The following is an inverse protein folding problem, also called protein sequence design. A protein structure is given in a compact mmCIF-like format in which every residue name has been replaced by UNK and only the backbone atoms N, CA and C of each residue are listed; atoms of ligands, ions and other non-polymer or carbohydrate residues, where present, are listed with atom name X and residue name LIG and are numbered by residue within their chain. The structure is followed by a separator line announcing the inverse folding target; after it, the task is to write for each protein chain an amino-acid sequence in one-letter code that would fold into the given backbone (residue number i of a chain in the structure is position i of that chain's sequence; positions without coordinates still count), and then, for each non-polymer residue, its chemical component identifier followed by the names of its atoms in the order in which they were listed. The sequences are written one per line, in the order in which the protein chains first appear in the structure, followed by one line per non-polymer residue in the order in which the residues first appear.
data_IF_342012610085
#
_entry.id   IF_342012610085
#
_cell.length_a   1.000
_cell.length_b   1.000
_cell.length_c   1.000
_cell.angle_alpha   90.00
_cell.angle_beta   90.00
_cell.angle_gamma   90.00
#
_symmetry.space_group_name_H-M   'P 1'
#
loop_
_entity.id
_entity.type
_entity.pdbx_description
1 polymer ?
#
# COMPACT_ATOMS: atom_id res chain seq x y z
N UNK A 1 -24.16 3.79 -6.97
CA UNK A 1 -25.37 2.94 -7.27
C UNK A 1 -26.16 2.63 -8.17
N UNK A 2 -27.35 3.63 -8.34
CA UNK A 2 -28.15 2.93 -9.25
C UNK A 2 -27.62 3.00 -10.68
N UNK A 3 -26.47 4.31 -11.07
CA UNK A 3 -25.89 4.06 -12.46
C UNK A 3 -25.32 3.11 -12.56
N UNK A 4 -24.35 2.62 -11.63
CA UNK A 4 -23.69 1.18 -12.02
C UNK A 4 -24.43 -0.11 -11.99
N UNK A 5 -25.79 -0.59 -11.46
CA UNK A 5 -26.63 -1.40 -11.45
C UNK A 5 -27.08 -1.26 -12.77
N UNK A 6 -27.86 0.12 -13.34
CA UNK A 6 -28.31 0.21 -14.43
C UNK A 6 -27.09 0.11 -15.83
N UNK A 7 -26.00 -0.20 -15.88
CA UNK A 7 -25.19 -0.19 -16.62
C UNK A 7 -24.30 -1.56 -16.67
N UNK A 8 -25.41 -2.32 -15.50
CA UNK A 8 -24.56 -3.77 -15.96
C UNK A 8 -25.67 -4.19 -15.67
N UNK A 9 -27.33 -4.26 -15.68
CA UNK A 9 -28.49 -4.64 -16.23
C UNK A 9 -28.37 -4.33 -17.67
N UNK A 10 -27.60 -3.39 -18.22
CA UNK A 10 -27.90 -2.93 -20.01
C UNK A 10 -26.82 -3.55 -20.74
N UNK A 11 -25.36 -3.75 -19.96
CA UNK A 11 -24.21 -5.00 -20.53
C UNK A 11 -25.07 -6.25 -20.55
N UNK A 12 -25.85 -7.19 -19.72
CA UNK A 12 -26.25 -8.09 -19.67
C UNK A 12 -27.30 -8.29 -20.92
N UNK A 13 -27.95 -7.10 -20.60
CA UNK A 13 -29.24 -7.67 -22.22
C UNK A 13 -28.56 -7.10 -23.52
N UNK A 14 -27.62 -6.21 -23.61
CA UNK A 14 -26.84 -6.51 -25.12
C UNK A 14 -25.77 -7.08 -25.19
N UNK A 15 -25.72 -8.22 -23.57
CA UNK A 15 -24.51 -9.40 -24.21
C UNK A 15 -23.01 -8.60 -24.42
N UNK A 16 -22.91 -7.55 -23.73
CA UNK A 16 -21.39 -6.41 -23.91
C UNK A 16 -20.74 -6.97 -22.57
N UNK A 17 -19.69 -8.21 -23.06
CA UNK A 17 -18.80 -8.94 -21.40
C UNK A 17 -17.97 -7.66 -21.10
N UNK A 18 -17.28 -6.69 -21.98
CA UNK A 18 -16.17 -6.18 -21.25
C UNK A 18 -16.88 -4.95 -20.42
N UNK A 19 -18.09 -4.34 -20.71
CA UNK A 19 -18.85 -3.23 -20.20
C UNK A 19 -19.43 -3.39 -18.66
N UNK A 20 -20.00 -5.52 -18.78
CA UNK A 20 -20.40 -5.87 -17.81
C UNK A 20 -19.51 -6.18 -16.61
N UNK A 21 -18.11 -6.74 -17.21
CA UNK A 21 -17.07 -7.17 -16.18
C UNK A 21 -16.85 -5.78 -15.53
N UNK A 22 -16.44 -4.83 -16.28
CA UNK A 22 -15.63 -3.59 -15.62
C UNK A 22 -16.85 -2.92 -14.65
N UNK A 23 -18.42 -2.97 -15.07
CA UNK A 23 -19.38 -2.41 -14.20
C UNK A 23 -19.56 -3.24 -13.20
N UNK A 24 -19.77 -4.66 -12.79
CA UNK A 24 -19.38 -5.19 -11.83
C UNK A 24 -18.31 -5.15 -10.76
N UNK A 25 -17.26 -4.78 -11.35
CA UNK A 25 -16.17 -4.87 -10.50
C UNK A 25 -16.32 -3.64 -9.85
N UNK A 26 -16.60 -2.26 -10.73
CA UNK A 26 -16.78 -0.65 -10.16
C UNK A 26 -17.84 -0.84 -9.23
N UNK A 27 -18.76 -1.64 -9.15
CA UNK A 27 -20.25 -1.58 -8.35
C UNK A 27 -19.70 -2.48 -6.74
N UNK A 28 -19.04 -3.73 -7.48
CA UNK A 28 -18.03 -4.51 -5.96
C UNK A 28 -17.23 -3.68 -4.96
N UNK A 29 -16.41 -2.78 -5.98
CA UNK A 29 -15.81 -1.61 -5.21
C UNK A 29 -16.48 -0.48 -3.99
N UNK A 30 -17.75 0.13 -5.41
CA UNK A 30 -18.60 1.20 -4.93
C UNK A 30 -19.24 0.16 -3.28
N UNK A 31 -19.67 -0.76 -3.46
CA UNK A 31 -20.69 -1.71 -2.05
C UNK A 31 -19.68 -2.09 -1.34
N UNK A 32 -18.56 -2.15 -1.46
CA UNK A 32 -16.90 -2.23 -0.34
C UNK A 32 -17.42 -0.75 0.60
N UNK A 33 -17.31 -0.04 -0.06
CA UNK A 33 -17.48 1.49 0.43
C UNK A 33 -18.49 1.90 1.34
N UNK A 34 -19.57 1.16 1.04
CA UNK A 34 -20.55 1.41 1.50
C UNK A 34 -21.00 0.09 2.48
N UNK A 35 -20.18 -0.55 2.94
CA UNK A 35 -19.62 -1.61 4.03
C UNK A 35 -21.34 -2.28 3.36
N UNK A 36 -21.35 -2.80 2.05
CA UNK A 36 -22.33 -3.99 1.56
C UNK A 36 -21.29 -4.94 1.27
N UNK A 37 -20.54 -5.71 1.97
CA UNK A 37 -19.56 -6.96 1.63
C UNK A 37 -20.37 -7.94 1.18
N UNK A 38 -21.12 -8.59 1.64
CA UNK A 38 -21.30 -9.67 0.50
C UNK A 38 -22.23 -9.39 -0.66
N UNK A 39 -23.11 -8.10 -0.75
CA UNK A 39 -23.33 -7.56 -2.32
C UNK A 39 -21.90 -7.17 -2.93
N UNK A 40 -20.90 -6.92 -2.31
CA UNK A 40 -19.36 -6.71 -2.88
C UNK A 40 -18.72 -8.01 -3.54
N UNK A 41 -18.69 -9.01 -2.77
CA UNK A 41 -18.55 -10.36 -3.11
C UNK A 41 -19.10 -11.00 -3.92
N UNK A 42 -20.60 -11.12 -4.12
CA UNK A 42 -21.08 -11.34 -4.88
C UNK A 42 -20.83 -10.85 -6.48
N UNK A 43 -20.64 -9.01 -6.18
CA UNK A 43 -20.59 -8.86 -7.72
C UNK A 43 -18.90 -9.12 -8.26
N UNK A 44 -17.90 -9.23 -7.50
CA UNK A 44 -16.41 -9.53 -8.20
C UNK A 44 -16.03 -10.84 -8.23
N UNK A 45 -17.67 -11.81 -7.67
CA UNK A 45 -17.40 -13.49 -7.84
C UNK A 45 -18.22 -13.71 -9.24
N UNK A 46 -19.22 -12.41 -9.58
CA UNK A 46 -19.69 -12.74 -10.97
C UNK A 46 -18.78 -12.55 -11.96
N UNK A 47 -18.33 -11.30 -11.86
CA UNK A 47 -16.72 -10.53 -12.82
C UNK A 47 -15.85 -11.56 -12.81
N UNK A 48 -15.42 -12.31 -12.34
CA UNK A 48 -14.01 -13.29 -12.17
C UNK A 48 -14.89 -14.56 -13.06
N UNK A 49 -15.95 -14.65 -12.35
CA UNK A 49 -16.28 -16.04 -13.46
C UNK A 49 -16.76 -15.69 -14.79
N UNK A 50 -17.47 -14.44 -15.24
CA UNK A 50 -17.69 -13.93 -16.74
C UNK A 50 -15.88 -14.09 -17.39
N UNK A 51 -15.22 -13.14 -16.78
CA UNK A 51 -13.84 -13.16 -16.87
C UNK A 51 -13.37 -15.13 -17.24
N UNK A 52 -13.32 -15.95 -16.50
CA UNK A 52 -12.74 -16.85 -16.56
C UNK A 52 -13.65 -17.71 -17.98
N UNK A 53 -15.02 -17.89 -17.86
CA UNK A 53 -15.83 -18.13 -19.15
C UNK A 53 -15.28 -17.68 -20.49
N UNK A 54 -14.82 -16.35 -20.59
CA UNK A 54 -14.61 -15.43 -21.59
C UNK A 54 -13.38 -15.84 -21.89
N UNK A 55 -11.97 -16.45 -21.22
CA UNK A 55 -10.87 -16.36 -21.12
C UNK A 55 -10.21 -15.26 -21.74
N UNK A 56 -10.78 -14.17 -20.39
CA UNK A 56 -10.19 -12.61 -20.31
C UNK A 56 -9.67 -12.22 -19.28
N UNK A 57 -8.20 -12.82 -19.32
CA UNK A 57 -7.04 -12.51 -18.51
C UNK A 57 -7.13 -11.55 -17.56
N UNK A 58 -6.96 -10.47 -18.97
CA UNK A 58 -6.82 -8.95 -18.76
C UNK A 58 -7.85 -8.35 -17.75
N UNK A 59 -9.07 -8.48 -17.80
CA UNK A 59 -10.52 -7.91 -16.59
C UNK A 59 -10.26 -9.08 -15.62
N UNK A 60 -9.68 -10.32 -15.85
CA UNK A 60 -9.77 -11.16 -14.67
C UNK A 60 -8.84 -10.47 -13.55
N UNK A 61 -7.57 -9.97 -14.00
CA UNK A 61 -6.91 -9.52 -13.35
C UNK A 61 -6.87 -8.10 -12.70
N UNK A 62 -7.25 -7.42 -13.83
CA UNK A 62 -7.70 -5.94 -13.03
C UNK A 62 -9.17 -6.28 -12.18
N UNK A 63 -9.96 -7.28 -12.03
CA UNK A 63 -11.01 -7.36 -11.36
C UNK A 63 -10.22 -7.94 -10.13
N UNK A 64 -8.87 -8.71 -9.78
CA UNK A 64 -8.39 -9.39 -8.55
C UNK A 64 -7.98 -8.18 -7.61
N UNK A 65 -6.96 -7.28 -8.43
CA UNK A 65 -6.72 -5.72 -7.98
C UNK A 65 -7.83 -5.08 -7.36
N UNK A 66 -9.17 -5.19 -7.60
CA UNK A 66 -10.06 -4.39 -7.24
C UNK A 66 -10.24 -4.99 -6.17
N UNK A 67 -10.72 -6.26 -6.26
CA UNK A 67 -11.12 -7.25 -5.06
C UNK A 67 -10.74 -6.64 -3.99
N UNK A 68 -9.05 -6.51 -3.84
CA UNK A 68 -8.00 -6.35 -2.51
C UNK A 68 -9.36 -5.37 -1.69
N UNK A 69 -9.78 -4.16 -2.15
CA UNK A 69 -10.43 -2.89 -1.06
C UNK A 69 -11.55 -4.34 -0.33
N UNK A 70 -12.25 -4.98 -1.03
CA UNK A 70 -13.06 -5.65 -0.01
C UNK A 70 -12.43 -7.08 1.10
N UNK A 71 -11.30 -7.69 0.49
CA UNK A 71 -10.24 -8.15 1.37
C UNK A 71 -10.14 -7.27 2.80
N UNK A 72 -9.58 -6.28 2.16
CA UNK A 72 -9.11 -5.36 3.18
C UNK A 72 -9.81 -4.74 4.40
N UNK A 73 -11.23 -4.65 3.63
CA UNK A 73 -12.79 -4.22 4.81
C UNK A 73 -12.63 -5.45 6.10
N UNK A 74 -12.81 -6.55 5.26
CA UNK A 74 -13.38 -7.80 5.78
C UNK A 74 -11.78 -8.17 6.51
N UNK A 75 -10.47 -7.74 6.91
CA UNK A 75 -9.94 -8.13 7.32
C UNK A 75 -9.06 -9.46 6.57
N UNK A 76 -9.45 -10.14 5.50
CA UNK A 76 -8.78 -10.98 5.15
C UNK A 76 -7.52 -11.16 4.41
N UNK A 77 -6.84 -11.16 4.58
CA UNK A 77 -5.07 -10.75 4.04
C UNK A 77 -4.82 -12.13 3.49
N UNK A 78 -5.12 -13.25 4.00
CA UNK A 78 -4.63 -14.01 3.06
C UNK A 78 -5.03 -14.16 1.78
N UNK A 79 -6.66 -14.16 1.43
CA UNK A 79 -7.51 -13.84 0.20
C UNK A 79 -6.55 -12.74 -0.43
N UNK A 80 -6.31 -11.53 0.24
CA UNK A 80 -6.13 -10.24 0.13
C UNK A 80 -4.81 -10.67 -1.52
N UNK A 81 -3.81 -11.39 -0.37
CA UNK A 81 -2.72 -12.41 -1.07
C UNK A 81 -2.64 -12.72 -2.30
N UNK A 82 -3.55 -13.98 -1.94
CA UNK A 82 -4.03 -15.17 -3.26
C UNK A 82 -4.50 -14.37 -4.36
N UNK A 83 -5.43 -13.13 -4.13
CA UNK A 83 -5.60 -12.35 -5.64
C UNK A 83 -4.62 -11.63 -5.93
N UNK A 84 -3.79 -10.84 -5.47
CA UNK A 84 -2.93 -10.05 -5.49
C UNK A 84 -1.69 -10.80 -6.37
N UNK A 85 -1.58 -12.38 -6.01
CA UNK A 85 -0.69 -12.91 -6.61
C UNK A 85 -0.78 -13.63 -7.80
N UNK A 86 -2.24 -14.22 -8.29
CA UNK A 86 -2.80 -14.43 -9.39
C UNK A 86 -2.96 -13.35 -10.19
N UNK A 87 -3.33 -11.83 -9.87
CA UNK A 87 -3.04 -11.01 -10.88
C UNK A 87 -1.66 -10.69 -11.47
N UNK A 88 -0.74 -10.83 -10.26
CA UNK A 88 0.65 -10.22 -10.89
C UNK A 88 1.22 -11.45 -11.81
N UNK A 89 0.96 -12.74 -11.67
CA UNK A 89 0.53 -14.02 -12.85
C UNK A 89 0.24 -13.73 -13.60
N UNK A 90 -1.14 -13.45 -13.64
CA UNK A 90 -1.87 -13.01 -14.88
C UNK A 90 -1.10 -11.90 -15.29
N UNK A 91 -0.86 -10.67 -14.93
CA UNK A 91 0.11 -9.40 -16.04
C UNK A 91 1.49 -9.87 -16.38
N UNK A 92 2.38 -10.63 -15.92
CA UNK A 92 3.38 -11.10 -16.40
C UNK A 92 3.15 -12.01 -17.51
N UNK A 93 2.01 -13.09 -18.05
CA UNK A 93 1.74 -13.77 -18.50
C UNK A 93 1.18 -13.24 -19.59
N UNK A 94 0.62 -11.92 -19.68
CA UNK A 94 0.04 -11.21 -20.52
C UNK A 94 1.54 -10.23 -20.85
N UNK A 95 2.07 -10.17 -20.70
CA UNK A 95 3.78 -9.02 -20.77
C UNK A 95 3.01 -7.58 -20.42
N UNK A 96 1.86 -7.52 -19.87
CA UNK A 96 0.93 -5.85 -19.68
C UNK A 96 1.86 -5.57 -18.24
N UNK A 97 2.49 -4.50 -18.60
CA UNK A 97 3.36 -4.13 -16.97
C UNK A 97 2.59 -3.33 -16.20
N UNK A 98 1.70 -2.43 -16.87
CA UNK A 98 0.85 -1.85 -15.94
C UNK A 98 0.13 -2.86 -14.69
N UNK A 99 -0.40 -4.24 -14.88
CA UNK A 99 -0.79 -4.99 -13.90
C UNK A 99 -0.23 -5.98 -13.49
N UNK A 100 1.13 -6.14 -14.03
CA UNK A 100 2.02 -6.51 -12.82
C UNK A 100 2.57 -5.59 -12.21
N UNK A 101 2.40 -4.27 -12.41
CA UNK A 101 3.19 -3.64 -11.77
C UNK A 101 2.17 -3.18 -10.27
N UNK A 102 1.03 -2.90 -10.41
CA UNK A 102 -0.32 -2.54 -9.48
C UNK A 102 -0.53 -3.91 -8.44
N UNK A 103 -0.73 -4.87 -9.09
CA UNK A 103 -0.43 -5.86 -8.26
C UNK A 103 0.62 -6.54 -7.38
N UNK A 104 2.14 -6.34 -7.90
CA UNK A 104 3.20 -6.57 -7.33
C UNK A 104 3.21 -5.43 -6.26
N UNK A 105 2.79 -3.98 -6.68
CA UNK A 105 2.99 -3.00 -5.70
C UNK A 105 2.03 -3.32 -4.19
N UNK A 106 0.86 -3.23 -4.81
CA UNK A 106 -0.24 -3.86 -3.64
C UNK A 106 0.34 -4.81 -2.39
N UNK A 107 0.85 -6.03 -3.32
CA UNK A 107 1.13 -6.89 -2.22
C UNK A 107 2.22 -7.03 -1.60
N UNK A 108 3.55 -5.67 -1.93
CA UNK A 108 4.69 -5.28 -1.31
C UNK A 108 4.04 -4.40 -0.66
N UNK A 109 3.09 -3.40 -0.34
CA UNK A 109 3.00 -2.68 0.51
C UNK A 109 1.91 -3.95 2.10
N UNK A 110 1.28 -4.75 1.43
CA UNK A 110 0.64 -5.50 2.48
C UNK A 110 1.21 -6.37 3.30
N UNK A 111 2.55 -6.67 2.44
CA UNK A 111 3.80 -7.62 3.18
C UNK A 111 4.50 -6.33 4.11
N UNK A 112 4.74 -5.10 3.94
CA UNK A 112 5.71 -4.29 4.46
C UNK A 112 4.99 -4.05 5.92
N UNK A 113 3.62 -3.71 5.44
CA UNK A 113 2.37 -3.51 6.97
C UNK A 113 2.21 -4.40 7.81
N UNK A 114 2.17 -6.02 7.20
CA UNK A 114 2.85 -7.40 7.94
C UNK A 114 3.97 -6.99 8.64
N UNK A 115 5.16 -6.45 8.71
CA UNK A 115 6.29 -6.99 8.61
C UNK A 115 7.49 -7.77 8.05
N UNK A 116 6.22 -8.32 7.17
CA UNK A 116 7.71 -9.46 6.35
C UNK A 116 8.38 -8.65 5.23
N UNK A 117 9.52 -8.07 5.48
CA UNK A 117 10.27 -7.19 4.67
C UNK A 117 10.91 -7.36 3.61
N UNK A 118 11.67 -8.68 4.12
CA UNK A 118 12.05 -9.86 2.70
C UNK A 118 11.77 -10.38 1.90
N UNK A 119 10.33 -10.15 2.21
CA UNK A 119 9.35 -10.66 0.74
C UNK A 119 9.23 -9.73 -0.08
N UNK A 120 8.54 -8.26 0.95
CA UNK A 120 8.10 -7.43 0.27
C UNK A 120 9.39 -6.78 -0.80
N UNK A 121 10.13 -6.90 0.03
CA UNK A 121 11.85 -6.37 -0.96
C UNK A 121 12.09 -6.39 -2.20
N UNK A 122 11.86 -7.62 -2.57
CA UNK A 122 12.16 -8.29 -3.81
C UNK A 122 10.72 -7.75 -4.93
N UNK A 123 9.96 -7.47 -4.56
CA UNK A 123 8.47 -7.06 -5.13
C UNK A 123 8.64 -5.23 -5.16
N UNK A 124 9.56 -4.97 -4.00
CA UNK A 124 9.24 -3.34 -4.34
C UNK A 124 10.35 -2.60 -5.03
N UNK A 125 11.23 -3.44 -5.52
CA UNK A 125 12.58 -3.62 -6.66
C UNK A 125 11.69 -3.73 -8.09
N UNK A 126 11.12 -5.01 -8.28
CA UNK A 126 10.72 -5.29 -9.25
C UNK A 126 9.42 -3.86 -9.70
N UNK A 127 8.73 -3.63 -8.99
CA UNK A 127 7.48 -2.01 -9.11
C UNK A 127 8.50 -1.12 -9.34
N UNK A 128 9.61 -0.80 -8.47
CA UNK A 128 10.49 0.25 -9.42
C UNK A 128 10.80 -0.15 -10.77
N UNK A 129 11.07 -1.16 -11.15
CA UNK A 129 11.86 -1.18 -12.83
C UNK A 129 11.46 -1.48 -13.43
N UNK A 130 9.74 -1.93 -13.10
CA UNK A 130 8.43 -1.84 -14.30
C UNK A 130 8.08 -0.54 -14.25
N UNK A 131 8.20 0.33 -13.24
CA UNK A 131 8.37 2.11 -13.16
C UNK A 131 9.12 3.06 -14.10
N UNK A 132 10.07 2.62 -14.12
CA UNK A 132 11.19 3.33 -14.85
C UNK A 132 11.29 2.81 -16.15
N UNK A 133 11.20 1.97 -16.08
CA UNK A 133 10.76 1.07 -17.97
C UNK A 133 10.51 1.26 -18.82
N UNK A 134 8.85 1.31 -17.90
CA UNK A 134 7.69 1.63 -18.90
C UNK A 134 6.82 2.68 -18.80
N UNK A 135 7.26 3.69 -17.53
CA UNK A 135 7.20 5.07 -17.21
C UNK A 135 7.58 6.08 -17.29
N UNK A 136 8.48 6.03 -18.76
CA UNK A 136 9.58 6.64 -18.59
C UNK A 136 8.97 8.47 -18.50
N UNK A 137 8.29 8.85 -19.45
CA UNK A 137 7.54 10.24 -18.97
C UNK A 137 6.70 10.74 -18.46
N UNK A 138 5.81 9.76 -17.68
CA UNK A 138 5.61 9.91 -16.06
C UNK A 138 6.00 8.76 -14.89
N UNK A 139 7.45 9.50 -14.82
CA UNK A 139 7.53 8.56 -13.54
C UNK A 139 6.95 8.42 -12.09
N UNK A 140 7.12 7.54 -11.53
CA UNK A 140 6.20 7.06 -10.50
C UNK A 140 6.96 7.03 -9.37
N UNK A 141 6.56 8.03 -8.34
CA UNK A 141 7.06 8.47 -6.99
C UNK A 141 7.02 7.59 -6.07
N UNK A 142 6.03 6.95 -6.30
CA UNK A 142 5.29 6.30 -5.36
C UNK A 142 6.08 4.88 -5.19
N UNK A 143 6.55 4.36 -6.34
CA UNK A 143 7.33 3.09 -6.41
C UNK A 143 8.70 3.03 -5.86
N UNK A 144 9.14 4.21 -6.20
CA UNK A 144 10.62 4.47 -5.26
C UNK A 144 10.65 4.73 -4.24
N UNK A 145 9.59 5.52 -3.55
CA UNK A 145 9.58 5.99 -2.42
C UNK A 145 8.89 4.82 -1.33
N UNK A 146 8.12 3.43 -1.79
CA UNK A 146 8.03 2.35 -1.77
C UNK A 146 9.26 1.59 -0.65
N UNK A 147 10.19 1.65 -2.26
CA UNK A 147 11.27 0.58 -2.28
C UNK A 147 12.34 1.24 -1.10
N UNK A 148 11.93 2.85 -0.93
CA UNK A 148 13.13 3.85 0.20
C UNK A 148 12.96 3.32 1.54
N UNK A 149 11.52 3.26 1.62
CA UNK A 149 10.57 3.04 2.95
C UNK A 149 11.28 1.00 3.49
N UNK A 150 10.78 0.72 2.61
CA UNK A 150 11.54 -0.89 2.84
C UNK A 150 12.76 -0.94 2.77
N UNK A 151 13.72 -0.06 2.68
CA UNK A 151 14.99 -0.24 2.01
C UNK A 151 15.41 0.16 3.80
N UNK A 152 14.88 0.99 4.07
CA UNK A 152 15.18 2.24 5.87
C UNK A 152 14.32 1.34 6.68
N UNK A 153 13.80 0.72 6.35
CA UNK A 153 13.13 -0.18 7.69
C UNK A 153 14.09 -1.20 7.53
N UNK A 154 15.11 -1.70 6.69
CA UNK A 154 15.52 -2.83 6.70
C UNK A 154 17.12 -2.13 7.03
N UNK A 155 17.20 -1.08 7.25
CA UNK A 155 18.38 -0.92 7.48
C UNK A 155 19.59 -0.20 6.54
N UNK A 156 19.21 -0.14 5.36
CA UNK A 156 19.59 0.05 3.72
C UNK A 156 19.36 1.32 3.66
N UNK A 157 20.30 2.47 3.93
CA UNK A 157 20.22 3.40 4.20
C UNK A 157 20.32 4.37 3.01
N UNK A 158 21.50 3.24 2.03
CA UNK A 158 22.48 3.71 0.93
C UNK A 158 21.16 3.80 -0.10
N UNK A 159 20.38 2.38 -0.06
CA UNK A 159 19.18 2.13 -1.28
C UNK A 159 17.85 3.58 -0.73
N UNK A 160 17.93 3.79 0.72
CA UNK A 160 17.04 4.44 0.43
C UNK A 160 17.20 6.02 0.43
N UNK A 161 18.34 6.78 0.39
CA UNK A 161 18.97 7.74 -0.14
C UNK A 161 19.06 7.72 -1.39
N UNK A 162 19.54 6.24 -2.30
CA UNK A 162 19.28 6.74 -3.76
C UNK A 162 17.53 7.13 -4.30
N UNK A 163 17.15 6.32 -4.12
CA UNK A 163 15.80 6.15 -3.92
C UNK A 163 15.25 7.67 -4.15
N UNK A 164 15.37 8.36 -2.58
CA UNK A 164 15.39 10.02 -2.56
C UNK A 164 15.80 10.77 -3.62
N UNK A 165 17.34 10.39 -3.78
CA UNK A 165 17.67 11.26 -5.04
C UNK A 165 17.20 11.03 -6.44
N UNK A 166 16.94 9.60 -6.57
CA UNK A 166 15.74 9.30 -8.16
C UNK A 166 14.62 10.53 -7.87
N UNK A 167 13.92 10.36 -6.95
CA UNK A 167 12.75 11.26 -7.04
C UNK A 167 12.95 12.53 -7.61
N UNK A 168 13.86 13.15 -6.60
CA UNK A 168 14.20 14.65 -7.00
C UNK A 168 14.91 14.67 -8.47
N UNK A 169 15.09 13.43 -8.81
CA UNK A 169 15.93 13.80 -10.47
C UNK A 169 14.73 13.60 -11.72
N UNK A 170 14.39 13.21 -11.15
CA UNK A 170 13.25 12.61 -12.25
C UNK A 170 11.41 12.96 -11.80
N UNK A 171 11.51 13.16 -10.85
CA UNK A 171 10.01 13.44 -10.42
C UNK A 171 9.24 14.52 -10.29
N UNK A 172 8.53 15.77 -11.15
CA UNK A 172 8.21 17.07 -11.03
C UNK A 172 7.79 17.64 -9.57
N UNK A 173 7.73 18.89 -9.01
CA UNK A 173 6.72 18.79 -7.87
C UNK A 173 5.54 18.64 -7.70
N UNK A 174 4.94 18.78 -9.16
CA UNK A 174 3.54 18.81 -9.23
C UNK A 174 2.72 17.16 -8.90
N UNK A 175 4.16 16.33 -9.20
CA UNK A 175 3.76 14.55 -9.11
C UNK A 175 3.85 14.17 -7.86
N UNK A 176 4.25 15.22 -6.83
CA UNK A 176 4.03 14.77 -5.07
C UNK A 176 3.18 14.32 -4.64
N UNK A 177 1.98 15.32 -4.63
CA UNK A 177 0.98 15.33 -3.63
C UNK A 177 0.53 14.31 -2.29
N UNK A 178 0.60 13.41 -3.18
CA UNK A 178 0.32 11.86 -2.17
C UNK A 178 1.70 11.43 -1.22
N UNK A 179 2.67 11.68 -1.96
CA UNK A 179 4.18 10.74 -0.95
C UNK A 179 5.06 11.75 -0.20
N UNK A 180 4.46 13.09 -0.10
CA UNK A 180 5.04 14.45 0.76
C UNK A 180 5.47 13.86 2.04
N UNK A 181 4.64 13.60 3.21
CA UNK A 181 3.98 13.03 4.29
C UNK A 181 5.53 11.26 4.75
N UNK A 182 5.27 10.81 3.44
CA UNK A 182 5.92 9.44 3.47
C UNK A 182 7.39 9.99 2.90
N UNK A 183 7.80 10.47 2.27
CA UNK A 183 9.15 11.23 1.77
C UNK A 183 9.67 11.18 2.93
N UNK A 184 8.83 12.82 3.53
CA UNK A 184 9.66 12.95 5.04
C UNK A 184 10.17 12.41 5.92
N UNK A 185 9.04 11.17 5.95
CA UNK A 185 9.56 10.27 6.84
C UNK A 185 10.45 9.17 6.65
N UNK A 186 10.83 8.91 5.22
CA UNK A 186 12.34 8.15 4.70
C UNK A 186 13.77 9.15 4.96
N UNK A 187 13.26 10.63 4.75
CA UNK A 187 14.27 11.77 5.23
C UNK A 187 14.96 11.70 6.40
N UNK A 188 13.77 11.59 7.14
CA UNK A 188 14.08 11.73 8.50
C UNK A 188 14.65 10.97 9.52
N UNK A 189 14.65 9.14 8.98
CA UNK A 189 14.90 8.16 9.00
C UNK A 189 16.78 7.71 8.57
N UNK A 190 16.57 8.35 7.27
CA UNK A 190 18.07 8.66 6.89
C UNK A 190 19.28 9.84 7.26
N UNK A 191 18.14 10.81 7.68
CA UNK A 191 18.88 12.17 8.91
C UNK A 191 19.21 11.37 10.00
N UNK A 192 18.55 10.68 10.86
CA UNK A 192 18.85 10.35 12.42
C UNK A 192 20.21 9.39 12.56
N UNK A 193 19.99 7.79 11.16
CA UNK A 193 21.18 7.73 11.35
C UNK A 193 22.34 8.17 11.09
N UNK A 194 22.36 9.04 10.34
CA UNK A 194 23.67 10.10 10.54
C UNK A 194 23.91 10.54 11.46
N UNK A 195 23.18 10.71 12.40
CA UNK A 195 23.62 11.15 13.76
C UNK A 195 23.19 13.07 14.06
N UNK A 196 21.99 13.47 13.67
CA UNK A 196 21.93 14.36 13.34
C UNK A 196 20.75 15.27 14.85
N UNK A 197 21.27 15.60 15.66
CA UNK A 197 20.22 15.44 17.63
C UNK A 197 19.65 16.27 17.12
N UNK A 198 18.22 16.73 16.08
CA UNK A 198 17.54 16.63 16.03
C UNK A 198 16.05 16.18 15.98
N UNK A 199 16.43 15.14 15.92
CA UNK A 199 15.18 14.33 15.41
C UNK A 199 13.91 14.14 16.26
N UNK A 200 13.70 14.27 17.30
CA UNK A 200 12.53 14.53 18.47
C UNK A 200 11.25 15.54 17.56
N UNK A 201 12.14 16.92 17.23
CA UNK A 201 10.86 17.87 17.12
C UNK A 201 10.42 17.82 15.85
N UNK A 202 11.15 17.30 14.72
CA UNK A 202 11.39 17.10 13.32
C UNK A 202 9.95 15.54 13.51
N UNK A 203 10.28 14.82 14.15
CA UNK A 203 8.99 13.63 14.34
C UNK A 203 8.19 14.17 14.57
N UNK A 204 7.98 14.79 15.69
CA UNK A 204 6.79 15.45 16.46
C UNK A 204 6.44 16.44 15.37
N UNK A 205 6.89 17.09 14.76
CA UNK A 205 6.36 17.66 13.32
C UNK A 205 5.83 17.00 12.45
N UNK A 206 6.13 15.93 11.56
CA UNK A 206 5.46 14.97 10.96
C UNK A 206 4.30 14.25 11.43
N UNK A 207 4.63 13.90 12.64
CA UNK A 207 3.12 13.25 13.01
C UNK A 207 1.82 13.67 13.38
N UNK A 208 2.30 15.54 13.43
CA UNK A 208 0.83 16.50 13.86
C UNK A 208 1.03 16.66 12.14
N UNK A 209 1.58 16.61 11.39
CA UNK A 209 1.23 17.05 9.58
C UNK A 209 0.73 15.27 9.54
N UNK A 210 0.90 14.61 10.29
CA UNK A 210 0.02 13.54 9.43
C UNK A 210 -1.59 12.75 10.04
N UNK A 211 -1.48 13.99 10.98
CA UNK A 211 -3.17 13.92 11.04
C UNK A 211 -4.14 14.65 10.49
N UNK A 212 -3.64 15.27 9.52
CA UNK A 212 -4.37 16.15 8.55
C UNK A 212 -4.06 15.66 7.19
N UNK A 213 -2.68 15.26 6.80
CA UNK A 213 -2.28 14.62 5.75
C UNK A 213 -2.43 13.14 5.09
N UNK A 214 -2.33 12.34 6.05
CA UNK A 214 -1.71 10.59 5.90
C UNK A 214 -2.98 10.32 5.64
N UNK A 215 -2.97 8.97 5.18
CA UNK A 215 -3.83 8.04 5.57
C UNK A 215 -3.82 7.57 7.11
N UNK A 216 -4.62 6.45 7.65
CA UNK A 216 -4.32 5.65 8.69
C UNK A 216 -3.17 5.03 8.89
N UNK A 217 -2.74 4.26 7.66
CA UNK A 217 -1.32 3.34 7.51
C UNK A 217 -0.42 4.08 7.47
N UNK A 218 -0.74 5.28 6.93
CA UNK A 218 1.01 6.29 6.65
C UNK A 218 1.01 6.86 8.05
N UNK A 219 -0.12 7.49 8.74
CA UNK A 219 0.21 7.79 10.33
C UNK A 219 0.61 6.43 10.95
N UNK A 220 -0.32 5.26 10.63
CA UNK A 220 0.80 4.05 11.51
C UNK A 220 1.92 3.79 11.38
N UNK A 221 2.37 3.62 10.37
CA UNK A 221 3.74 3.61 9.84
C UNK A 221 4.58 4.75 10.59
N UNK A 222 3.97 6.19 10.58
CA UNK A 222 5.15 7.71 10.67
C UNK A 222 5.29 6.80 12.14
N UNK A 223 4.24 6.62 13.32
CA UNK A 223 4.37 6.56 14.58
C UNK A 223 5.31 5.59 15.08
N UNK A 224 5.10 4.24 14.45
CA UNK A 224 5.67 2.99 14.59
C UNK A 224 7.41 2.92 14.07
N UNK A 225 8.05 4.03 13.52
CA UNK A 225 8.93 4.52 12.43
C UNK A 225 9.49 5.33 14.03
N UNK A 226 8.73 6.38 14.25
CA UNK A 226 9.36 7.28 15.28
C UNK A 226 9.59 6.33 16.73
N UNK A 227 8.75 5.27 17.31
CA UNK A 227 9.01 4.43 18.00
C UNK A 227 10.06 3.50 17.77
N UNK A 228 10.28 3.13 16.99
CA UNK A 228 11.33 2.43 16.90
C UNK A 228 12.56 3.14 16.84
N UNK A 229 12.53 4.43 16.55
CA UNK A 229 13.87 5.36 16.40
C UNK A 229 14.54 5.48 17.59
N UNK A 230 13.14 5.98 18.34
CA UNK A 230 13.55 5.84 19.87
C UNK A 230 13.60 5.08 20.85
N UNK A 231 13.41 3.89 20.59
CA UNK A 231 13.88 2.57 20.88
C UNK A 231 15.70 2.91 20.66
N UNK A 232 15.74 2.67 19.45
CA UNK A 232 17.14 2.57 19.02
C UNK A 232 18.06 3.40 19.15
N UNK A 233 17.77 4.51 19.54
CA UNK A 233 18.41 5.74 19.92
C UNK A 233 18.08 5.51 22.42
N UNK A 234 17.73 4.52 22.86
CA UNK A 234 18.45 4.07 24.13
C UNK A 234 16.64 5.07 24.82
N UNK A 235 16.10 5.62 24.38
CA UNK A 235 15.40 6.85 24.87
C UNK A 235 13.38 5.78 25.03
N UNK A 236 13.44 4.99 25.74
CA UNK A 236 12.55 4.49 26.24
C UNK A 236 11.06 5.17 26.38
N UNK A 237 10.93 6.12 27.29
CA UNK A 237 10.20 6.96 27.57
C UNK A 237 9.43 7.37 26.45
N UNK A 238 10.21 7.67 25.83
CA UNK A 238 9.85 8.76 24.16
C UNK A 238 8.97 7.19 23.26
N UNK A 239 10.25 6.27 23.57
CA UNK A 239 8.93 5.07 22.36
C UNK A 239 8.14 4.63 23.04
N UNK A 240 7.59 4.59 24.36
CA UNK A 240 6.64 4.29 24.89
C UNK A 240 5.01 4.92 24.51
N UNK A 241 5.60 6.47 24.57
CA UNK A 241 4.63 7.91 24.16
C UNK A 241 4.25 7.48 22.01
N UNK A 242 4.71 7.30 21.96
CA UNK A 242 4.93 6.60 20.27
C UNK A 242 3.82 5.46 20.44
N UNK A 243 4.11 4.48 20.96
CA UNK A 243 3.55 3.32 20.63
C UNK A 243 2.12 3.48 21.14
N UNK A 244 2.16 4.45 22.27
CA UNK A 244 0.55 4.88 22.58
C UNK A 244 -0.36 5.43 21.55
N UNK A 245 0.51 6.37 20.82
CA UNK A 245 -0.09 7.26 19.57
C UNK A 245 -0.22 6.54 18.33
N UNK A 246 0.56 4.85 18.50
CA UNK A 246 0.55 3.86 17.09
C UNK A 246 -0.56 3.22 17.47
N UNK A 247 -0.51 2.49 19.04
CA UNK A 247 -1.89 1.80 19.18
C UNK A 247 -3.43 2.16 19.14
N UNK A 248 -3.59 3.64 19.00
CA UNK A 248 -4.96 4.13 18.66
C UNK A 248 -5.06 4.16 16.49
N UNK A 249 -4.35 4.67 16.29
CA UNK A 249 -3.94 4.82 14.93
C UNK A 249 -4.07 3.47 14.17
N UNK A 250 -3.74 2.08 14.82
CA UNK A 250 -3.65 1.15 14.74
C UNK A 250 -5.59 0.32 14.67
N UNK A 251 -5.54 0.61 15.67
CA UNK A 251 -7.16 0.51 16.20
C UNK A 251 -8.64 1.24 15.36
N UNK A 252 -7.61 2.57 15.17
CA UNK A 252 -8.88 3.46 14.39
C UNK A 252 -9.07 3.11 12.67
N UNK A 253 -7.71 2.74 12.05
CA UNK A 253 -8.01 2.72 10.71
C UNK A 253 -6.92 1.61 10.49
N UNK A 254 -5.66 1.35 10.81
CA UNK A 254 -4.63 1.05 10.04
C UNK A 254 -4.73 -0.85 10.35
N UNK A 255 -5.34 -1.77 10.69
CA UNK A 255 -5.27 -3.19 10.89
C UNK A 255 -4.01 -4.02 10.68
N UNK A 256 -3.75 -3.74 9.35
CA UNK A 256 -2.79 -4.85 8.93
C UNK A 256 -1.21 -3.93 9.85
N UNK A 257 -1.09 -3.13 10.20
CA UNK A 257 0.08 -2.55 11.11
C UNK A 257 -0.09 -3.83 12.56
N UNK A 258 -0.98 -3.95 12.98
CA UNK A 258 -1.05 -4.94 14.56
C UNK A 258 0.11 -5.46 14.83
N UNK A 259 0.54 -6.13 13.54
CA UNK A 259 1.90 -7.34 14.37
C UNK A 259 2.97 -6.49 14.49
N UNK A 260 3.31 -5.60 13.85
CA UNK A 260 4.27 -4.35 14.39
C UNK A 260 4.29 -3.72 15.34
N UNK A 261 3.07 -3.24 15.62
CA UNK A 261 2.86 -2.67 17.03
C UNK A 261 2.87 -3.98 17.85
N UNK A 262 2.84 -4.78 17.73
CA UNK A 262 2.45 -6.42 18.97
C UNK A 262 4.34 -6.62 19.51
N UNK A 263 4.82 -6.48 18.18
CA UNK A 263 6.73 -6.52 18.21
C UNK A 263 7.17 -5.50 18.75
N UNK A 264 6.70 -3.78 18.76
CA UNK A 264 7.58 -3.18 19.33
C UNK A 264 6.91 -3.10 21.07
N UNK A 265 5.74 -3.79 21.48
CA UNK A 265 5.14 -3.44 22.53
C UNK A 265 6.20 -4.38 23.26
N UNK A 266 6.44 -5.90 23.30
CA UNK A 266 7.08 -6.81 23.37
C UNK A 266 8.35 -6.19 23.71
N UNK A 267 9.10 -5.48 22.84
CA UNK A 267 10.47 -5.16 22.95
C UNK A 267 10.78 -4.15 23.95
N UNK A 268 9.30 -3.18 24.43
CA UNK A 268 9.39 -1.98 25.10
C UNK A 268 8.79 -2.61 26.90
N UNK A 269 7.94 -3.69 26.92
CA UNK A 269 7.62 -3.35 27.83
C UNK A 269 7.72 -5.06 28.31
N UNK A 270 8.48 -5.75 28.07
CA UNK A 270 8.92 -7.37 28.52
C UNK A 270 10.59 -7.46 29.18
N UNK A 271 10.98 -6.45 29.12
CA UNK A 271 12.38 -5.37 29.70
C UNK A 271 12.20 -5.98 31.02
#
# INVERSE_FOLDING_TARGET
MRVLTGVVEGAERAKDHETLVVSLALLGSALTFLDRTDEAATRFDMALLRCEQAGDALHRAATLINRVLLWLRLGNVARMEEDLRRAMALGRELGHAQVERWSTFNLAEVLYMQGRLEEALPLARRVHELGVRFFREHPVPVDALLLARLAAALGDLEEATRQLRWIDAHCPPESLPPTAVMRRLVELQVQDARGGGSAREAWLALADDADTLASADEKAEILLQAARGALQAGRADEARTWVVRAERAVEEGAPLWRARLESLRVALFDV
#
